data_IF_552846657562
#
_entry.id   IF_552846657562
#
_cell.length_a   1.000
_cell.length_b   1.000
_cell.length_c   1.000
_cell.angle_alpha   90.00
_cell.angle_beta   90.00
_cell.angle_gamma   90.00
#
_symmetry.space_group_name_H-M   'P 1'
#
loop_
_entity.id
_entity.type
_entity.pdbx_description
1 polymer ?
#
# COMPACT_ATOMS: atom_id res chain seq x y z
N UNK A 1 16.21 2.87 -35.51
CA UNK A 1 15.12 3.07 -34.04
C UNK A 1 14.93 1.56 -33.23
N UNK A 2 15.69 1.23 -32.47
CA UNK A 2 15.84 0.16 -31.53
C UNK A 2 14.71 0.23 -30.84
N UNK A 3 13.54 -0.48 -31.18
CA UNK A 3 12.06 -1.02 -30.82
C UNK A 3 12.39 -0.77 -28.85
N UNK A 4 11.71 0.09 -28.49
CA UNK A 4 11.81 -0.13 -26.43
C UNK A 4 11.46 -0.97 -26.60
N UNK A 5 12.68 -1.28 -25.49
CA UNK A 5 12.24 -2.89 -24.63
C UNK A 5 11.59 -3.05 -23.41
N UNK A 6 10.24 -3.28 -23.30
CA UNK A 6 9.74 -3.22 -22.31
C UNK A 6 10.04 -3.86 -20.83
N UNK A 7 10.49 -5.11 -21.42
CA UNK A 7 11.06 -6.38 -20.33
C UNK A 7 12.45 -5.68 -19.96
N UNK A 8 13.05 -4.96 -20.28
CA UNK A 8 14.37 -4.78 -19.67
C UNK A 8 13.90 -3.32 -19.14
N UNK A 9 13.18 -2.83 -19.64
CA UNK A 9 12.74 -1.27 -18.80
C UNK A 9 12.12 -1.83 -17.58
N UNK A 10 11.48 -2.54 -17.70
CA UNK A 10 10.88 -2.98 -16.53
C UNK A 10 10.80 -4.35 -15.26
N UNK A 11 12.11 -4.43 -15.75
CA UNK A 11 13.16 -5.37 -14.60
C UNK A 11 13.60 -4.94 -13.18
N UNK A 12 14.30 -4.02 -13.58
CA UNK A 12 14.43 -2.75 -12.27
C UNK A 12 13.44 -2.57 -11.13
N UNK A 13 12.20 -2.39 -11.91
CA UNK A 13 11.15 -2.11 -10.90
C UNK A 13 10.31 -3.42 -10.32
N UNK A 14 10.35 -4.51 -11.27
CA UNK A 14 10.21 -6.34 -10.80
C UNK A 14 10.57 -6.12 -9.54
N UNK A 15 12.18 -5.85 -9.67
CA UNK A 15 13.04 -6.48 -8.59
C UNK A 15 12.73 -5.88 -7.86
N UNK A 16 12.79 -4.44 -7.35
CA UNK A 16 12.79 -3.50 -6.08
C UNK A 16 10.92 -3.95 -5.74
N UNK A 17 10.46 -4.19 -6.53
CA UNK A 17 8.79 -4.54 -5.88
C UNK A 17 9.09 -5.93 -4.83
N UNK A 18 9.92 -7.04 -5.63
CA UNK A 18 9.61 -8.09 -4.92
C UNK A 18 10.58 -8.31 -3.78
N UNK A 19 11.67 -6.99 -3.92
CA UNK A 19 12.54 -7.08 -2.75
C UNK A 19 12.20 -6.51 -1.86
N UNK A 20 11.22 -5.48 -1.58
CA UNK A 20 10.61 -4.60 -0.68
C UNK A 20 9.60 -5.51 -0.04
N UNK A 21 8.65 -6.45 -0.71
CA UNK A 21 7.80 -6.96 -0.40
C UNK A 21 8.27 -7.74 0.91
N UNK A 22 9.34 -8.61 0.62
CA UNK A 22 10.48 -9.45 1.15
C UNK A 22 10.40 -9.10 2.55
N UNK A 23 11.35 -7.43 2.20
CA UNK A 23 12.01 -7.05 3.35
C UNK A 23 11.00 -6.29 4.57
N UNK A 24 9.51 -6.49 3.63
CA UNK A 24 8.52 -5.86 4.47
C UNK A 24 7.95 -7.60 5.74
N UNK A 25 8.07 -8.34 4.76
CA UNK A 25 7.43 -9.80 5.30
C UNK A 25 8.39 -10.04 6.11
N UNK A 26 9.25 -9.80 6.18
CA UNK A 26 10.37 -10.16 7.07
C UNK A 26 10.72 -9.07 8.57
N UNK A 27 9.91 -8.24 8.29
CA UNK A 27 9.50 -7.36 9.64
C UNK A 27 7.81 -7.51 10.33
N UNK A 28 7.17 -8.13 9.48
CA UNK A 28 6.05 -9.03 10.16
C UNK A 28 6.64 -10.04 11.13
N UNK A 29 7.40 -10.71 10.05
CA UNK A 29 8.00 -11.76 11.31
C UNK A 29 8.80 -11.52 12.68
N UNK A 30 9.79 -10.51 12.49
CA UNK A 30 9.95 -9.84 13.77
C UNK A 30 9.22 -9.11 14.56
N UNK A 31 8.08 -8.54 14.55
CA UNK A 31 6.75 -8.49 15.29
C UNK A 31 6.39 -9.68 15.59
N UNK A 32 6.08 -10.76 15.19
CA UNK A 32 5.58 -12.00 15.62
C UNK A 32 6.56 -12.83 16.29
N UNK A 33 7.87 -12.79 16.01
CA UNK A 33 9.09 -13.27 17.33
C UNK A 33 9.28 -12.32 18.83
N UNK A 34 8.88 -11.61 18.69
CA UNK A 34 9.08 -10.53 19.51
C UNK A 34 8.03 -10.55 20.63
N UNK A 35 6.58 -11.10 20.19
CA UNK A 35 5.50 -10.75 20.76
C UNK A 35 4.84 -9.90 20.46
N UNK A 36 5.22 -9.12 19.68
CA UNK A 36 5.01 -7.45 19.78
C UNK A 36 3.21 -7.26 18.57
N UNK A 37 2.42 -6.46 19.14
CA UNK A 37 1.22 -6.04 17.65
C UNK A 37 1.93 -5.99 16.51
N UNK A 38 1.80 -6.21 15.71
CA UNK A 38 2.23 -6.45 13.99
C UNK A 38 1.05 -5.27 13.59
N UNK A 39 1.48 -3.97 12.92
CA UNK A 39 0.92 -2.98 12.25
C UNK A 39 0.50 -2.80 11.20
N UNK A 40 1.10 -3.97 10.80
CA UNK A 40 1.18 -4.38 8.73
C UNK A 40 0.47 -6.04 8.97
N UNK A 41 -0.60 -5.81 8.44
CA UNK A 41 -1.76 -6.90 7.94
C UNK A 41 -0.90 -7.92 6.46
N UNK A 42 -1.30 -7.28 5.68
CA UNK A 42 -0.68 -7.75 4.29
C UNK A 42 0.32 -7.03 3.53
N UNK A 43 1.08 -7.17 2.84
CA UNK A 43 2.11 -6.40 1.66
C UNK A 43 1.85 -7.12 0.41
N UNK A 44 1.66 -6.19 -0.43
CA UNK A 44 1.66 -6.82 -2.06
C UNK A 44 2.00 -5.45 -3.02
N UNK A 45 2.43 -6.25 -4.03
CA UNK A 45 2.97 -5.36 -4.90
C UNK A 45 2.85 -5.15 -6.50
N UNK A 46 3.08 -4.43 -7.62
CA UNK A 46 2.59 -4.99 -8.77
C UNK A 46 3.46 -3.81 -9.23
N UNK A 47 4.03 -4.40 -10.91
CA UNK A 47 4.65 -3.01 -11.65
C UNK A 47 3.40 -3.11 -12.99
N UNK A 48 2.99 -1.59 -13.22
CA UNK A 48 2.21 -1.32 -14.20
C UNK A 48 2.37 -2.37 -15.69
N UNK A 49 1.17 -2.45 -16.11
CA UNK A 49 1.60 -2.79 -17.93
C UNK A 49 2.53 -1.65 -18.88
N UNK A 50 3.09 -1.90 -19.60
CA UNK A 50 3.65 -0.81 -20.93
C UNK A 50 1.86 0.20 -21.11
N UNK A 51 1.23 -0.94 -21.31
CA UNK A 51 0.39 0.34 -21.63
C UNK A 51 -0.36 1.07 -20.86
N UNK A 52 -0.66 0.95 -19.89
CA UNK A 52 -0.85 1.42 -18.80
C UNK A 52 -0.10 2.54 -18.08
N UNK A 53 1.34 2.67 -18.14
CA UNK A 53 2.45 3.59 -18.05
C UNK A 53 1.75 4.78 -19.16
N UNK A 54 2.14 4.19 -20.80
CA UNK A 54 1.77 4.96 -21.93
C UNK A 54 0.55 5.59 -21.85
N UNK A 55 -0.45 5.13 -21.32
CA UNK A 55 -1.84 5.91 -21.27
C UNK A 55 -1.58 6.74 -20.34
N UNK A 56 -0.75 6.98 -18.98
CA UNK A 56 -0.48 8.06 -18.14
C UNK A 56 0.42 8.67 -18.27
N UNK A 57 1.63 8.49 -19.26
CA UNK A 57 2.75 9.36 -19.74
C UNK A 57 1.55 10.24 -20.40
N UNK A 58 1.24 9.54 -21.59
CA UNK A 58 -0.01 11.16 -22.62
C UNK A 58 -0.83 11.73 -21.59
N UNK A 59 -1.60 11.41 -20.89
CA UNK A 59 -2.29 12.49 -19.78
C UNK A 59 -1.35 12.99 -18.99
N UNK A 60 -0.46 12.70 -19.02
CA UNK A 60 0.58 13.96 -18.03
C UNK A 60 1.38 14.42 -19.08
N UNK A 61 1.34 14.45 -20.38
CA UNK A 61 1.80 15.16 -21.05
C UNK A 61 3.56 15.07 -21.01
N UNK A 62 3.87 13.45 -20.84
CA UNK A 62 5.31 12.97 -20.30
C UNK A 62 6.02 12.61 -21.62
N UNK A 63 7.21 13.01 -21.86
CA UNK A 63 7.89 12.40 -23.25
C UNK A 63 8.53 10.94 -22.94
N UNK A 64 8.12 9.93 -23.56
CA UNK A 64 8.72 8.47 -23.28
C UNK A 64 9.95 8.83 -22.52
N UNK A 65 10.92 9.36 -22.70
CA UNK A 65 12.49 9.27 -22.36
C UNK A 65 12.57 9.83 -21.21
N UNK A 66 11.16 10.00 -20.67
CA UNK A 66 11.31 10.81 -18.89
C UNK A 66 10.18 10.10 -18.46
N UNK A 67 9.80 8.65 -18.73
CA UNK A 67 8.88 7.79 -18.35
C UNK A 67 8.83 7.69 -16.47
N UNK A 68 10.61 7.13 -16.44
CA UNK A 68 11.22 6.98 -15.50
C UNK A 68 11.11 7.79 -14.35
N UNK A 69 11.35 8.89 -14.96
CA UNK A 69 11.32 10.02 -14.26
C UNK A 69 10.35 10.75 -13.34
N UNK A 70 9.16 10.36 -13.99
CA UNK A 70 8.19 10.86 -13.86
C UNK A 70 6.82 10.74 -13.81
N UNK A 71 6.48 9.43 -14.39
CA UNK A 71 5.58 8.34 -14.19
C UNK A 71 6.34 7.71 -13.08
N UNK A 72 5.87 8.16 -11.09
CA UNK A 72 5.80 7.38 -9.83
C UNK A 72 5.62 6.47 -9.70
N UNK A 73 4.29 6.04 -10.36
CA UNK A 73 3.42 4.34 -10.27
C UNK A 73 3.74 3.30 -10.86
N UNK A 74 5.15 3.55 -11.57
CA UNK A 74 5.31 2.38 -12.12
C UNK A 74 5.72 0.72 -11.44
N UNK A 75 6.26 1.08 -10.11
CA UNK A 75 6.27 -0.05 -9.38
C UNK A 75 5.76 0.45 -8.33
N UNK A 76 4.98 -0.33 -7.60
CA UNK A 76 3.77 0.15 -6.36
C UNK A 76 3.56 -1.37 -5.87
N UNK A 77 4.03 -0.39 -4.49
CA UNK A 77 3.88 -1.46 -2.94
C UNK A 77 2.46 -1.26 -2.37
N UNK A 78 1.66 -1.85 -1.80
CA UNK A 78 0.40 -1.59 -1.38
C UNK A 78 0.57 -2.55 -0.05
N UNK A 79 0.35 -1.66 1.84
CA UNK A 79 0.15 -2.31 2.83
C UNK A 79 -1.14 -1.94 3.45
N UNK A 80 -1.63 -3.11 3.76
CA UNK A 80 -3.03 -3.16 4.37
C UNK A 80 -2.93 -3.22 5.51
N UNK A 81 -3.65 -2.69 6.85
CA UNK A 81 -3.42 -2.36 8.44
C UNK A 81 -5.24 -2.59 8.52
N UNK A 82 -5.36 -3.30 9.55
CA UNK A 82 -6.59 -3.08 10.20
C UNK A 82 -7.40 -1.28 10.98
N UNK A 83 -6.30 -0.98 11.49
CA UNK A 83 -6.93 0.25 11.86
C UNK A 83 -6.14 1.51 11.15
N UNK A 84 -6.62 3.04 11.64
CA UNK A 84 -6.40 4.22 10.99
C UNK A 84 -4.38 4.31 11.47
N UNK A 85 -4.11 4.36 13.11
CA UNK A 85 -3.42 4.55 13.59
C UNK A 85 -1.93 3.12 13.39
N UNK A 86 -2.45 2.41 12.81
CA UNK A 86 -1.69 1.50 12.09
C UNK A 86 -1.20 1.78 10.70
N UNK A 87 -1.93 2.48 9.95
CA UNK A 87 -1.66 3.16 8.63
C UNK A 87 -0.68 4.04 9.06
N UNK A 88 -0.63 5.00 9.84
CA UNK A 88 0.57 6.55 10.13
C UNK A 88 1.99 5.27 10.56
N UNK A 89 1.50 4.59 11.84
CA UNK A 89 2.83 3.20 12.36
C UNK A 89 3.52 3.02 11.50
N UNK A 90 3.06 2.23 10.22
CA UNK A 90 3.23 2.00 9.14
C UNK A 90 4.15 3.36 7.97
N UNK A 91 3.62 4.04 8.14
CA UNK A 91 4.28 5.04 7.21
C UNK A 91 5.02 5.71 7.81
N UNK A 92 5.09 6.03 9.21
CA UNK A 92 6.75 5.98 9.68
C UNK A 92 7.40 4.86 9.76
N UNK A 93 7.35 4.33 9.62
CA UNK A 93 8.31 2.83 9.72
C UNK A 93 8.44 2.87 8.31
N UNK A 94 8.08 3.11 7.06
CA UNK A 94 8.30 3.00 5.47
C UNK A 94 9.39 4.13 5.42
N UNK A 95 8.87 5.89 6.07
CA UNK A 95 9.87 6.86 5.82
C UNK A 95 11.32 6.51 6.70
N UNK A 96 11.37 6.12 7.77
CA UNK A 96 12.39 6.17 8.67
C UNK A 96 13.49 5.46 7.72
N UNK A 97 12.89 4.13 6.77
CA UNK A 97 14.13 3.57 6.49
C UNK A 97 14.94 4.16 5.48
N UNK A 98 16.82 3.64 5.66
CA UNK A 98 17.13 4.12 5.46
C UNK A 98 17.94 3.58 3.89
N UNK A 99 16.90 2.63 3.56
CA UNK A 99 17.26 2.43 2.34
C UNK A 99 16.12 3.02 1.06
N UNK A 100 15.27 3.68 1.56
CA UNK A 100 14.73 4.39 0.56
C UNK A 100 15.05 6.46 0.86
N UNK A 101 14.90 7.10 0.27
CA UNK A 101 14.92 8.38 0.00
C UNK A 101 13.46 8.98 -0.67
N UNK A 102 12.91 9.61 0.30
CA UNK A 102 11.41 9.74 0.45
C UNK A 102 11.38 11.22 -0.57
N UNK A 103 10.72 11.32 -1.63
CA UNK A 103 10.30 12.42 -2.02
C UNK A 103 9.18 13.35 -2.04
N UNK A 104 7.97 12.69 -2.00
CA UNK A 104 6.94 12.94 -1.72
C UNK A 104 5.42 12.00 -0.70
N UNK A 105 5.22 12.99 -0.03
CA UNK A 105 4.59 12.02 1.18
C UNK A 105 2.77 12.69 0.77
N UNK A 106 1.56 12.17 0.21
CA UNK A 106 0.38 12.48 0.58
C UNK A 106 -1.15 11.78 1.57
N UNK A 107 -0.79 12.87 2.28
CA UNK A 107 -1.58 12.15 3.28
C UNK A 107 -3.58 12.29 2.88
N UNK A 108 -4.18 11.50 2.18
CA UNK A 108 -5.44 11.10 1.10
C UNK A 108 -6.32 10.67 2.70
N UNK A 109 -5.89 10.38 4.00
CA UNK A 109 -6.86 10.13 4.76
C UNK A 109 -7.34 11.72 5.77
N UNK A 110 -6.38 12.32 6.03
CA UNK A 110 -6.81 13.68 6.71
C UNK A 110 -7.04 14.50 5.67
N UNK A 111 -6.88 14.31 4.11
CA UNK A 111 -7.19 15.33 2.61
C UNK A 111 -7.97 14.17 1.76
N UNK A 112 -9.19 13.72 2.26
CA UNK A 112 -9.99 12.44 1.55
C UNK A 112 -10.42 13.67 0.17
N UNK A 113 -9.84 12.95 -0.82
CA UNK A 113 -10.38 13.31 -2.24
C UNK A 113 -11.73 13.32 -2.25
N UNK A 114 -12.33 14.01 -3.50
CA UNK A 114 -14.01 14.66 -3.47
C UNK A 114 -14.89 13.41 -4.01
N UNK A 115 -13.97 12.46 -4.75
CA UNK A 115 -14.60 10.90 -5.07
C UNK A 115 -14.75 10.30 -3.45
N UNK A 116 -14.43 10.34 -2.46
CA UNK A 116 -13.96 9.74 -1.13
C UNK A 116 -13.20 8.85 -0.99
N UNK A 117 -11.99 8.91 -1.97
CA UNK A 117 -10.46 7.99 -1.66
C UNK A 117 -9.99 8.17 -0.71
N UNK A 118 -9.67 6.89 0.07
CA UNK A 118 -8.54 7.27 1.27
C UNK A 118 -7.68 6.55 1.26
N UNK A 119 -6.17 7.21 1.14
CA UNK A 119 -4.99 6.36 1.41
C UNK A 119 -3.74 7.21 1.64
N UNK A 120 -2.75 6.88 2.28
CA UNK A 120 -1.52 7.11 2.95
C UNK A 120 -0.58 6.96 1.58
N UNK A 121 -0.16 8.00 1.17
CA UNK A 121 1.15 7.61 -0.24
C UNK A 121 1.97 8.02 0.23
N UNK A 122 3.27 7.52 -0.23
CA UNK A 122 4.56 7.73 0.10
C UNK A 122 5.31 7.51 -1.37
N UNK A 123 5.90 8.69 -2.22
CA UNK A 123 6.91 8.20 -3.27
C UNK A 123 7.87 8.61 -3.10
N UNK A 124 8.94 7.47 -3.25
CA UNK A 124 10.34 7.55 -3.10
C UNK A 124 11.47 6.77 -3.72
N UNK A 125 12.31 7.29 -3.81
CA UNK A 125 13.60 6.50 -5.10
C UNK A 125 14.32 5.23 -3.93
N UNK A 126 14.37 3.79 -4.22
CA UNK A 126 14.85 3.02 -3.94
C UNK A 126 15.85 2.39 -4.85
N UNK A 127 16.92 2.12 -4.29
CA UNK A 127 17.98 1.52 -5.09
C UNK A 127 17.82 -0.12 -5.26
N UNK A 128 17.60 -0.29 -6.59
CA UNK A 128 17.44 -2.53 -6.56
C UNK A 128 19.41 -2.47 -7.08
N UNK A 129 19.83 -3.01 -6.63
CA UNK A 129 20.75 -4.41 -7.30
C UNK A 129 20.49 -5.14 -8.09
N UNK A 130 21.14 -4.95 -9.78
CA UNK A 130 21.03 -5.37 -11.12
C UNK A 130 22.45 -6.04 -11.39
N UNK A 131 22.07 -6.98 -12.17
CA UNK A 131 23.75 -6.97 -12.94
C UNK A 131 24.47 -6.13 -13.49
N UNK A 132 23.94 -4.95 -13.77
CA UNK A 132 24.32 -3.72 -13.88
C UNK A 132 24.80 -2.95 -13.41
N UNK A 133 24.08 -3.21 -11.93
CA UNK A 133 24.64 -2.68 -10.73
C UNK A 133 23.95 -1.79 -10.03
N UNK A 134 24.14 -0.72 -9.36
CA UNK A 134 22.69 -0.29 -8.67
C UNK A 134 22.12 0.75 -9.93
N UNK A 135 20.80 0.44 -9.61
CA UNK A 135 19.74 1.20 -10.16
C UNK A 135 18.40 2.06 -9.26
N UNK A 136 18.62 3.11 -9.40
CA UNK A 136 17.73 3.63 -8.57
C UNK A 136 16.19 4.11 -9.42
N UNK A 137 15.64 3.16 -8.59
CA UNK A 137 14.03 3.43 -9.07
C UNK A 137 13.06 4.23 -8.35
N UNK A 138 11.74 4.60 -8.92
CA UNK A 138 10.89 5.42 -8.17
C UNK A 138 9.60 4.27 -7.83
N UNK A 139 9.30 4.16 -6.42
CA UNK A 139 8.25 3.46 -5.57
C UNK A 139 7.10 4.01 -5.00
N UNK A 140 5.98 4.08 -5.61
CA UNK A 140 4.44 4.20 -4.91
C UNK A 140 4.10 3.16 -3.70
N UNK A 141 4.26 3.73 -2.21
CA UNK A 141 3.73 3.07 -1.30
C UNK A 141 2.55 3.54 -1.25
N UNK A 142 1.03 2.78 -0.94
CA UNK A 142 -0.53 3.28 -0.57
C UNK A 142 -0.70 2.50 0.24
N UNK A 143 -0.77 2.82 1.49
CA UNK A 143 -0.68 2.53 2.79
C UNK A 143 -2.58 2.63 3.58
N UNK A 144 -3.28 2.04 3.45
CA UNK A 144 -4.60 1.72 3.72
C UNK A 144 -5.27 0.97 4.68
N UNK A 145 -6.32 1.23 5.35
CA UNK A 145 -7.10 -0.16 6.00
C UNK A 145 -8.02 -0.89 5.09
N UNK A 146 -8.13 -1.95 5.62
CA UNK A 146 -9.21 -2.96 4.66
C UNK A 146 -10.54 -2.19 4.37
N UNK A 147 -11.24 -1.10 5.16
CA UNK A 147 -11.71 -0.41 4.71
C UNK A 147 -11.79 0.60 3.30
N UNK A 148 -10.73 0.81 3.35
CA UNK A 148 -9.76 1.79 2.12
C UNK A 148 -9.95 1.16 0.83
N UNK A 149 -9.30 -0.16 1.14
CA UNK A 149 -8.60 -1.03 -0.08
C UNK A 149 -10.14 -1.56 -0.47
N UNK A 150 -10.93 -2.04 0.27
CA UNK A 150 -12.14 -2.43 -0.28
C UNK A 150 -12.94 -1.30 -0.97
N UNK A 151 -12.95 0.00 -0.83
CA UNK A 151 -13.66 0.84 -1.16
C UNK A 151 -12.93 1.82 -2.48
N UNK A 152 -11.57 1.24 -3.01
CA UNK A 152 -10.66 1.57 -3.78
C UNK A 152 -10.71 0.49 -4.99
N UNK A 153 -10.83 -0.57 -4.84
CA UNK A 153 -11.04 -1.46 -6.08
C UNK A 153 -12.10 -1.73 -6.36
N UNK A 154 -13.31 -1.31 -5.24
CA UNK A 154 -14.62 -1.10 -6.20
C UNK A 154 -14.12 0.50 -7.09
N UNK A 155 -14.24 1.35 -6.66
CA UNK A 155 -13.66 2.45 -8.07
C UNK A 155 -13.08 2.07 -9.02
N UNK A 156 -11.61 1.64 -8.78
CA UNK A 156 -11.08 0.82 -10.08
C UNK A 156 -11.57 0.25 -10.91
N UNK A 157 -12.68 -0.78 -10.33
CA UNK A 157 -13.51 -1.58 -11.14
C UNK A 157 -14.52 -0.77 -11.87
N UNK A 158 -15.36 0.22 -11.20
CA UNK A 158 -15.91 1.27 -12.31
C UNK A 158 -15.34 1.86 -13.46
N UNK A 159 -14.22 2.75 -12.71
CA UNK A 159 -13.19 3.51 -14.23
C UNK A 159 -12.82 2.76 -14.94
N UNK A 160 -12.44 1.35 -15.03
CA UNK A 160 -12.13 0.81 -15.81
C UNK A 160 -13.54 0.16 -16.82
N UNK A 161 -14.58 -0.42 -16.42
CA UNK A 161 -15.72 -0.90 -17.03
C UNK A 161 -16.40 0.30 -17.62
N UNK A 162 -16.46 1.22 -17.29
CA UNK A 162 -17.18 2.75 -17.97
C UNK A 162 -15.90 3.46 -18.69
N UNK A 163 -14.64 3.21 -18.49
CA UNK A 163 -13.46 3.99 -19.42
C UNK A 163 -13.78 5.52 -18.49
N UNK A 164 -13.60 5.78 -17.42
CA UNK A 164 -13.36 6.83 -17.01
C UNK A 164 -15.03 7.70 -17.06
N UNK A 165 -15.38 7.33 -17.75
CA UNK A 165 -16.69 8.34 -17.93
C UNK A 165 -17.95 7.43 -16.58
N UNK A 166 -17.69 7.12 -15.44
CA UNK A 166 -18.89 6.38 -14.68
C UNK A 166 -20.27 7.42 -14.28
N UNK A 167 -21.25 7.02 -14.33
CA UNK A 167 -22.42 7.77 -14.47
C UNK A 167 -22.12 8.46 -12.75
N UNK A 168 -23.18 9.77 -13.36
CA UNK A 168 -23.46 10.83 -11.96
C UNK A 168 -23.79 10.26 -10.94
N UNK A 169 -24.70 9.18 -10.41
CA UNK A 169 -25.65 8.66 -9.45
C UNK A 169 -24.92 7.37 -8.96
N UNK A 170 -23.99 6.52 -10.13
CA UNK A 170 -22.94 5.84 -8.99
C UNK A 170 -21.27 6.46 -9.11
N UNK A 171 -21.43 7.77 -9.22
CA UNK A 171 -20.34 8.87 -8.27
C UNK A 171 -20.72 9.30 -6.96
N UNK A 172 -21.86 9.29 -6.89
CA UNK A 172 -22.94 9.92 -5.30
C UNK A 172 -23.07 8.88 -4.64
N UNK A 173 -23.20 8.03 -5.21
CA UNK A 173 -23.63 6.31 -4.28
C UNK A 173 -22.00 5.86 -4.32
N UNK A 174 -20.85 5.86 -4.67
CA UNK A 174 -19.90 5.94 -4.55
C UNK A 174 -19.37 6.41 -3.38
N UNK A 175 -19.31 7.99 -3.49
CA UNK A 175 -19.14 8.95 -2.55
C UNK A 175 -19.48 8.73 -1.72
N UNK A 176 -20.81 8.06 -1.10
CA UNK A 176 -21.58 8.30 0.27
C UNK A 176 -20.63 6.70 1.01
N UNK A 177 -20.47 5.25 0.15
CA UNK A 177 -19.91 4.27 0.60
C UNK A 177 -19.14 4.95 1.17
N UNK A 178 -18.16 5.80 0.22
CA UNK A 178 -16.47 5.98 0.87
C UNK A 178 -16.80 6.63 2.61
N UNK A 179 -17.84 7.74 2.42
CA UNK A 179 -18.52 7.75 3.72
C UNK A 179 -18.69 6.91 4.92
N UNK A 180 -19.40 5.97 4.55
CA UNK A 180 -19.83 5.19 5.34
C UNK A 180 -18.04 4.23 5.62
N UNK A 181 -17.66 3.70 4.80
CA UNK A 181 -16.26 3.52 4.95
C UNK A 181 -15.10 4.15 6.23
N UNK A 182 -15.09 5.23 5.84
CA UNK A 182 -14.18 6.51 6.41
C UNK A 182 -14.92 6.21 8.45
N UNK A 183 -16.80 6.15 8.62
CA UNK A 183 -17.44 5.83 9.77
C UNK A 183 -16.59 4.54 10.40
N UNK A 184 -16.61 3.75 9.18
CA UNK A 184 -16.46 2.33 9.98
C UNK A 184 -14.82 2.38 10.59
N UNK A 185 -14.10 3.20 9.87
CA UNK A 185 -12.38 2.96 10.48
C UNK A 185 -12.37 3.43 11.61
N UNK A 186 -13.31 4.46 11.80
CA UNK A 186 -13.30 5.48 12.55
C UNK A 186 -13.50 4.64 14.02
N UNK A 187 -14.70 4.44 14.04
CA UNK A 187 -15.80 3.31 14.94
C UNK A 187 -14.72 1.95 15.68
N UNK A 188 -14.30 1.28 14.47
CA UNK A 188 -13.11 0.68 14.65
C UNK A 188 -11.51 0.86 15.65
N UNK A 189 -11.19 2.15 15.65
CA UNK A 189 -9.95 2.61 16.02
C UNK A 189 -10.61 2.97 17.05
N UNK A 190 -11.60 3.15 17.48
CA UNK A 190 -12.34 3.81 18.42
C UNK A 190 -12.38 2.34 19.47
N UNK A 191 -13.26 1.41 19.51
CA UNK A 191 -13.52 0.47 20.20
C UNK A 191 -12.01 -0.03 20.29
N UNK A 192 -10.76 -0.24 19.40
CA UNK A 192 -9.53 -1.17 19.83
C UNK A 192 -9.45 0.21 20.81
N UNK A 193 -9.09 1.55 20.98
CA UNK A 193 -9.02 2.68 22.23
C UNK A 193 -9.69 2.05 23.39
N UNK A 194 -10.86 1.84 23.25
CA UNK A 194 -11.59 1.95 24.57
C UNK A 194 -11.43 0.29 25.29
N UNK A 195 -10.85 -1.09 24.17
CA UNK A 195 -10.29 -2.35 24.53
C UNK A 195 -8.86 -2.11 25.57
N UNK A 196 -8.05 -0.82 25.42
CA UNK A 196 -6.81 -1.02 25.60
C UNK A 196 -7.21 -0.34 27.00
N UNK A 197 -7.78 0.56 26.75
CA UNK A 197 -8.29 1.54 28.45
C UNK A 197 -8.51 0.33 29.20
N UNK A 198 -9.76 -0.51 28.69
CA UNK A 198 -10.45 -1.12 29.91
C UNK A 198 -9.35 -2.56 30.32
N UNK A 199 -8.27 -3.24 29.46
CA UNK A 199 -7.36 -4.07 29.79
C UNK A 199 -6.37 -3.38 30.72
N UNK A 200 -6.08 -2.48 30.31
CA UNK A 200 -4.97 -1.06 31.77
C UNK A 200 -5.91 -1.35 32.88
N UNK A 201 -6.97 -0.98 32.86
CA UNK A 201 -7.69 -0.89 34.37
C UNK A 201 -7.99 -1.93 34.93
N UNK A 202 -8.18 -3.15 34.10
CA UNK A 202 -8.05 -4.72 34.88
C UNK A 202 -7.44 -5.16 35.47
N UNK A 203 -5.88 -4.48 34.82
CA UNK A 203 -4.74 -4.97 35.77
C UNK A 203 -4.17 -6.34 34.90
N UNK A 204 -4.64 -6.63 33.67
CA UNK A 204 -4.46 -8.43 33.24
C UNK A 204 -3.26 -8.07 32.52
N UNK A 205 -2.33 -8.73 32.48
CA UNK A 205 -1.06 -8.93 31.78
C UNK A 205 -1.28 -8.68 30.45
N UNK A 206 -0.53 -7.86 29.88
CA UNK A 206 -0.33 -7.77 28.08
C UNK A 206 0.28 -9.07 27.19
N UNK A 207 0.39 -9.73 28.78
CA UNK A 207 1.24 -11.14 27.33
C UNK A 207 0.26 -11.93 26.70
N UNK A 208 -1.04 -11.43 27.20
CA UNK A 208 -2.26 -13.22 26.11
C UNK A 208 -2.55 -12.82 25.83
N UNK A 209 -2.92 -11.24 24.75
CA UNK A 209 -3.69 -11.36 23.66
C UNK A 209 -3.39 -11.71 22.41
N UNK A 210 -2.88 -13.02 22.39
CA UNK A 210 -3.22 -13.86 20.82
C UNK A 210 -4.43 -13.39 20.41
N UNK A 211 -3.96 -12.67 18.95
CA UNK A 211 -5.02 -13.04 17.71
C UNK A 211 -5.77 -14.08 17.87
N UNK A 212 -7.51 -14.19 17.78
CA UNK A 212 -7.48 -15.32 17.80
C UNK A 212 -7.62 -15.98 16.05
N UNK A 213 -7.50 -15.05 15.39
CA UNK A 213 -7.54 -15.08 13.65
C UNK A 213 -6.29 -16.17 13.42
N UNK A 214 -5.14 -15.92 14.15
CA UNK A 214 -3.87 -16.28 13.91
C UNK A 214 -3.52 -18.02 13.82
N UNK A 215 -4.33 -18.53 14.38
CA UNK A 215 -4.55 -20.01 14.32
C UNK A 215 -4.87 -21.18 12.99
N UNK A 216 -4.71 -20.55 11.96
CA UNK A 216 -5.17 -21.45 10.69
C UNK A 216 -4.05 -20.87 9.24
N UNK A 217 -2.69 -20.83 9.99
CA UNK A 217 -2.14 -21.19 8.61
C UNK A 217 -0.79 -21.99 8.93
N UNK A 218 -1.06 -23.27 8.96
CA UNK A 218 -0.32 -24.23 8.84
C UNK A 218 0.87 -24.43 7.56
N UNK A 219 1.41 -23.48 6.97
CA UNK A 219 2.37 -23.96 5.84
C UNK A 219 3.42 -24.81 6.29
N UNK A 220 2.45 -26.15 5.26
CA UNK A 220 3.60 -27.24 5.76
C UNK A 220 4.96 -27.41 4.68
N UNK A 221 5.93 -26.81 5.13
CA UNK A 221 7.17 -27.18 5.09
C UNK A 221 7.31 -28.92 4.39
N UNK A 222 7.02 -29.02 3.13
CA UNK A 222 7.42 -30.46 2.90
C UNK A 222 9.44 -30.07 2.88
N UNK A 223 9.95 -30.86 3.21
CA UNK A 223 11.45 -30.82 3.02
C UNK A 223 11.54 -31.48 1.90
N UNK A 224 12.81 -31.23 1.10
CA UNK A 224 13.43 -31.85 0.21
C UNK A 224 15.30 -32.15 0.57
#
# INVERSE_FOLDING_TARGET
NELFNWDIFLQPYELAVEDFILKMEGIKNQYHKANLYCPIEIVSGRVKSPQSILDKARRMNVPTALIDEKVYDIGGIRITCKYIDDVYKVAELVRNRRDLEVLEVRDYIKNVKPSGYRSFHIIARYIVETIKGAIPVLLEFQIRTHAMHFWASIEHSLKYKYQKKIPVELKERLTAAGRAAEKLDEEMTSIRATIEKLDLTLGEDKSKVADPLESEVTINHKKW
#
